data_IF_417155052828
#
_entry.id   IF_417155052828
#
_cell.length_a   1.000
_cell.length_b   1.000
_cell.length_c   1.000
_cell.angle_alpha   90.00
_cell.angle_beta   90.00
_cell.angle_gamma   90.00
#
_symmetry.space_group_name_H-M   'P 1'
#
loop_
_entity.id
_entity.type
_entity.pdbx_description
1 polymer ?
#
# COMPACT_ATOMS: atom_id res chain seq x y z
N UNK A 1 -54.06 -35.94 57.07
CA UNK A 1 -52.60 -35.08 57.06
C UNK A 1 -53.03 -34.46 55.89
N UNK A 2 -53.53 -34.40 54.46
CA UNK A 2 -53.46 -33.70 53.34
C UNK A 2 -54.50 -32.44 53.56
N UNK A 3 -55.12 -32.37 54.47
CA UNK A 3 -55.88 -31.13 54.75
C UNK A 3 -55.18 -30.24 55.27
N UNK A 4 -54.52 -30.26 56.60
CA UNK A 4 -54.04 -29.99 56.94
C UNK A 4 -52.61 -29.17 56.67
N UNK A 5 -51.94 -29.84 55.71
CA UNK A 5 -50.75 -29.50 54.80
C UNK A 5 -51.08 -28.43 53.36
N UNK A 6 -52.42 -28.65 53.23
CA UNK A 6 -52.80 -27.64 52.08
C UNK A 6 -53.32 -26.66 52.68
N UNK A 7 -53.81 -26.15 53.43
CA UNK A 7 -54.06 -24.86 55.07
C UNK A 7 -52.48 -24.68 55.32
N UNK A 8 -51.38 -24.90 55.06
CA UNK A 8 -50.32 -24.37 56.13
C UNK A 8 -49.93 -23.96 54.85
N UNK A 9 -49.36 -24.44 53.81
CA UNK A 9 -48.95 -23.96 52.07
C UNK A 9 -49.74 -22.46 51.66
N UNK A 10 -51.02 -22.59 51.92
CA UNK A 10 -51.70 -21.32 51.62
C UNK A 10 -51.93 -20.18 52.67
N UNK A 11 -51.30 -20.36 53.69
CA UNK A 11 -51.09 -19.63 55.31
C UNK A 11 -49.73 -18.99 54.70
N UNK A 12 -48.82 -20.11 54.29
CA UNK A 12 -47.08 -19.22 54.40
C UNK A 12 -47.15 -18.49 53.05
N UNK A 13 -47.97 -18.72 51.71
CA UNK A 13 -47.68 -18.49 50.57
C UNK A 13 -48.71 -17.10 50.22
N UNK A 14 -49.98 -16.75 51.35
CA UNK A 14 -50.48 -16.19 51.02
C UNK A 14 -51.34 -15.89 49.97
N UNK A 15 -51.23 -17.10 49.51
CA UNK A 15 -52.32 -17.38 48.17
C UNK A 15 -53.47 -18.42 48.01
N UNK A 16 -54.06 -18.41 47.68
CA UNK A 16 -55.43 -18.85 46.74
C UNK A 16 -54.68 -20.88 46.41
N UNK A 17 -55.85 -21.60 46.77
CA UNK A 17 -55.01 -23.05 45.82
C UNK A 17 -55.21 -23.35 44.50
N UNK A 18 -55.85 -22.27 44.35
CA UNK A 18 -56.01 -21.71 42.28
C UNK A 18 -54.65 -20.98 41.70
N UNK A 19 -54.01 -20.27 42.69
CA UNK A 19 -53.35 -19.16 42.29
C UNK A 19 -51.88 -19.91 42.65
N UNK A 20 -52.15 -21.11 43.59
CA UNK A 20 -51.00 -22.08 43.81
C UNK A 20 -50.54 -23.11 42.38
N UNK A 21 -51.38 -23.18 41.91
CA UNK A 21 -51.63 -24.21 40.38
C UNK A 21 -51.26 -23.37 39.41
N UNK A 22 -51.43 -21.80 39.22
CA UNK A 22 -51.23 -21.10 38.00
C UNK A 22 -50.02 -20.95 38.60
N UNK A 23 -48.97 -20.24 39.67
CA UNK A 23 -47.75 -20.11 39.85
C UNK A 23 -47.09 -21.55 39.44
N UNK A 24 -47.31 -22.96 39.92
CA UNK A 24 -46.60 -24.08 39.26
C UNK A 24 -46.24 -24.12 37.66
N UNK A 25 -47.38 -23.95 36.79
CA UNK A 25 -47.77 -24.31 36.04
C UNK A 25 -46.92 -23.52 35.06
N UNK A 26 -46.92 -21.63 35.98
CA UNK A 26 -45.71 -20.67 34.75
C UNK A 26 -44.39 -21.09 35.30
N UNK A 27 -44.30 -21.51 36.62
CA UNK A 27 -42.36 -22.26 36.93
C UNK A 27 -42.04 -23.05 36.39
N UNK A 28 -43.02 -24.20 35.71
CA UNK A 28 -43.13 -25.36 34.94
C UNK A 28 -42.86 -24.71 33.39
N UNK A 29 -43.55 -23.86 32.72
CA UNK A 29 -43.02 -23.16 31.60
C UNK A 29 -41.53 -22.28 31.59
N UNK A 30 -41.38 -21.41 32.91
CA UNK A 30 -40.23 -21.09 33.21
C UNK A 30 -39.20 -21.94 32.97
N UNK A 31 -39.17 -22.94 33.74
CA UNK A 31 -37.88 -24.01 33.25
C UNK A 31 -38.13 -24.65 32.29
N UNK A 32 -38.56 -24.81 31.90
CA UNK A 32 -38.60 -25.70 30.65
C UNK A 32 -38.11 -24.58 29.71
N UNK A 33 -38.40 -23.47 29.98
CA UNK A 33 -37.87 -22.51 28.80
C UNK A 33 -36.12 -22.24 28.85
N UNK A 34 -35.57 -21.99 30.35
CA UNK A 34 -34.57 -22.12 30.60
C UNK A 34 -33.61 -23.70 30.54
N UNK A 35 -34.35 -24.58 30.38
CA UNK A 35 -33.64 -25.61 30.40
C UNK A 35 -33.24 -25.44 28.20
N UNK A 36 -34.33 -25.28 27.64
CA UNK A 36 -34.30 -24.94 26.15
C UNK A 36 -33.43 -23.99 25.96
N UNK A 37 -32.74 -22.69 26.42
CA UNK A 37 -32.17 -21.62 26.52
C UNK A 37 -30.38 -22.31 26.71
N UNK A 38 -30.74 -23.51 27.92
CA UNK A 38 -29.22 -24.14 28.19
C UNK A 38 -28.60 -24.90 27.04
N UNK A 39 -29.46 -25.60 26.69
CA UNK A 39 -29.29 -26.54 24.96
C UNK A 39 -28.81 -25.67 24.06
N UNK A 40 -29.70 -24.55 24.00
CA UNK A 40 -29.00 -23.62 22.54
C UNK A 40 -27.60 -23.43 22.82
N UNK A 41 -27.31 -22.79 24.01
CA UNK A 41 -26.27 -22.40 24.59
C UNK A 41 -25.38 -23.41 24.40
N UNK A 42 -25.08 -24.17 24.80
CA UNK A 42 -24.67 -25.39 24.31
C UNK A 42 -23.98 -25.64 23.20
N UNK A 43 -24.98 -26.14 22.13
CA UNK A 43 -25.08 -25.89 21.15
C UNK A 43 -24.72 -24.70 20.42
N UNK A 44 -24.36 -23.34 20.24
CA UNK A 44 -24.13 -22.97 20.37
C UNK A 44 -22.52 -22.19 20.58
N UNK A 45 -21.93 -23.22 21.46
CA UNK A 45 -20.58 -23.32 22.11
C UNK A 45 -19.72 -24.02 21.09
N UNK A 46 -20.68 -25.10 20.82
CA UNK A 46 -19.79 -26.07 19.80
C UNK A 46 -19.49 -25.71 19.06
N UNK A 47 -20.53 -25.00 17.82
CA UNK A 47 -20.29 -24.52 16.48
C UNK A 47 -19.63 -23.20 16.59
N UNK A 48 -19.38 -22.71 18.08
CA UNK A 48 -18.13 -21.61 18.04
C UNK A 48 -16.92 -21.96 18.06
N UNK A 49 -16.52 -23.12 18.87
CA UNK A 49 -15.20 -24.26 19.08
C UNK A 49 -14.80 -24.86 17.43
N UNK A 50 -15.66 -25.56 16.91
CA UNK A 50 -15.97 -25.63 15.86
C UNK A 50 -15.53 -24.90 14.61
N UNK A 51 -15.87 -23.79 14.31
CA UNK A 51 -15.77 -22.67 13.49
C UNK A 51 -14.35 -21.88 13.73
N UNK A 52 -14.53 -21.99 15.19
CA UNK A 52 -13.14 -21.31 15.72
C UNK A 52 -11.50 -21.75 15.32
N UNK A 53 -11.47 -23.48 15.36
CA UNK A 53 -10.63 -24.30 14.77
C UNK A 53 -10.19 -24.49 13.49
N UNK A 54 -11.57 -24.34 12.21
CA UNK A 54 -11.21 -24.21 10.96
C UNK A 54 -11.06 -23.04 10.82
N UNK A 55 -11.01 -21.69 11.08
CA UNK A 55 -10.66 -20.53 11.37
C UNK A 55 -9.23 -20.30 11.73
N UNK A 56 -8.53 -21.10 12.86
CA UNK A 56 -7.29 -20.93 13.33
C UNK A 56 -6.28 -21.70 12.80
N UNK A 57 -7.31 -22.73 11.65
CA UNK A 57 -6.17 -23.28 10.59
C UNK A 57 -5.74 -23.15 9.76
N UNK A 58 -7.28 -22.21 9.08
CA UNK A 58 -6.82 -21.33 7.90
C UNK A 58 -6.08 -19.96 8.20
N UNK A 59 -6.03 -19.32 9.62
CA UNK A 59 -5.53 -18.02 9.55
C UNK A 59 -3.77 -18.45 9.58
N UNK A 60 -3.30 -19.74 10.15
CA UNK A 60 -2.18 -20.11 9.95
C UNK A 60 -1.75 -20.42 8.62
N UNK A 61 -2.51 -21.26 7.78
CA UNK A 61 -1.77 -21.13 6.67
C UNK A 61 -2.04 -20.38 5.57
N UNK A 62 -2.70 -19.25 6.15
CA UNK A 62 -2.02 -17.73 4.73
C UNK A 62 -1.06 -17.01 5.59
N UNK A 63 -1.38 -17.30 6.56
CA UNK A 63 0.37 -16.80 7.71
C UNK A 63 1.98 -17.63 6.72
N UNK A 64 1.58 -18.65 7.05
CA UNK A 64 2.79 -19.26 5.97
C UNK A 64 2.80 -18.56 4.43
N UNK A 65 1.64 -18.53 4.04
CA UNK A 65 1.76 -17.89 2.58
C UNK A 65 1.97 -16.79 2.76
N UNK A 66 1.68 -15.49 3.56
CA UNK A 66 2.61 -14.65 3.57
C UNK A 66 3.65 -14.50 3.88
N UNK A 67 4.55 -15.24 5.07
CA UNK A 67 5.87 -15.49 4.98
C UNK A 67 6.78 -15.86 3.84
N UNK A 68 6.25 -16.72 3.22
CA UNK A 68 6.96 -16.78 1.71
C UNK A 68 6.97 -16.19 1.10
N UNK A 69 5.54 -15.18 0.82
CA UNK A 69 5.18 -13.95 -0.30
C UNK A 69 6.48 -12.89 -0.04
N UNK A 70 6.36 -12.97 1.35
CA UNK A 70 7.48 -12.08 1.84
C UNK A 70 8.89 -11.56 1.32
N UNK A 71 9.40 -13.01 1.51
CA UNK A 71 10.96 -13.31 1.17
C UNK A 71 10.81 -12.51 -0.38
N UNK A 72 10.11 -13.26 -1.04
CA UNK A 72 9.73 -13.05 -2.62
C UNK A 72 9.51 -11.05 -3.11
N UNK A 73 8.74 -10.86 -2.47
CA UNK A 73 8.65 -9.37 -1.96
C UNK A 73 10.22 -8.70 -1.72
N UNK A 74 10.53 -9.10 -0.60
CA UNK A 74 11.92 -8.31 -0.62
C UNK A 74 13.05 -8.41 -1.08
N UNK A 75 13.13 -10.02 -1.68
CA UNK A 75 14.33 -10.02 -3.11
C UNK A 75 13.84 -8.99 -4.14
N UNK A 76 12.41 -9.22 -4.63
CA UNK A 76 12.14 -8.10 -5.80
C UNK A 76 12.47 -6.61 -5.66
N UNK A 77 11.93 -6.07 -4.37
CA UNK A 77 12.01 -5.31 -4.25
C UNK A 77 13.64 -4.45 -3.98
N UNK A 78 14.61 -5.68 -3.37
CA UNK A 78 16.05 -5.20 -3.41
C UNK A 78 16.90 -5.07 -4.81
N UNK A 79 16.23 -6.00 -5.60
CA UNK A 79 16.72 -5.62 -7.04
C UNK A 79 16.55 -4.48 -7.64
N UNK A 80 15.14 -4.32 -7.12
CA UNK A 80 14.92 -2.89 -7.56
C UNK A 80 16.00 -1.46 -7.42
N UNK A 81 15.86 -2.09 -5.96
CA UNK A 81 16.60 -0.72 -5.21
C UNK A 81 18.20 -0.87 -6.05
N UNK A 82 18.69 -1.72 -6.03
CA UNK A 82 20.17 -2.08 -6.63
C UNK A 82 20.09 -1.34 -8.14
N UNK A 83 19.13 -1.77 -8.66
CA UNK A 83 18.99 -0.66 -9.64
C UNK A 83 19.14 0.81 -9.91
N UNK A 84 18.34 1.07 -8.98
CA UNK A 84 18.08 2.70 -8.85
C UNK A 84 19.54 3.25 -8.17
N UNK A 85 20.28 2.33 -8.19
CA UNK A 85 21.88 2.53 -7.29
C UNK A 85 21.87 2.54 -5.93
N UNK A 86 21.40 1.92 -5.45
CA UNK A 86 21.03 1.84 -3.84
C UNK A 86 21.15 0.75 -3.17
N UNK A 87 22.42 0.24 -3.51
CA UNK A 87 23.01 -1.26 -3.35
C UNK A 87 22.93 -1.50 -2.11
N UNK A 88 23.20 -0.45 -0.99
CA UNK A 88 23.74 -0.99 0.14
C UNK A 88 22.16 -0.45 0.89
N UNK A 89 20.68 0.03 0.32
CA UNK A 89 20.40 -0.01 1.24
C UNK A 89 19.13 -1.81 1.98
N UNK A 90 19.24 -1.78 2.80
CA UNK A 90 18.46 -3.19 3.59
C UNK A 90 17.24 -3.14 3.89
N UNK A 91 16.23 -3.52 2.92
CA UNK A 91 15.01 -4.17 3.18
C UNK A 91 14.40 -5.31 4.40
N UNK A 92 13.84 -5.43 5.46
CA UNK A 92 13.60 -6.14 6.35
C UNK A 92 12.52 -6.55 6.21
N UNK A 93 11.36 -7.55 5.94
CA UNK A 93 10.20 -7.69 6.74
C UNK A 93 9.73 -8.11 8.08
N UNK A 94 9.40 -7.24 8.77
CA UNK A 94 9.53 -8.00 10.41
C UNK A 94 7.97 -8.43 9.96
N UNK A 95 7.79 -9.62 10.45
CA UNK A 95 6.91 -11.21 10.11
C UNK A 95 6.44 -11.35 11.96
N UNK A 96 5.12 -10.51 12.37
CA UNK A 96 4.84 -11.38 13.85
C UNK A 96 3.57 -12.01 14.08
N UNK A 97 3.17 -12.99 14.79
CA UNK A 97 1.66 -13.70 14.54
C UNK A 97 1.12 -13.04 16.10
N UNK A 98 -0.22 -13.01 16.30
CA UNK A 98 -1.28 -11.89 17.29
C UNK A 98 -2.05 -12.75 17.26
N UNK A 99 -3.28 -11.81 17.74
CA UNK A 99 -4.31 -12.25 17.84
C UNK A 99 -4.70 -11.99 16.61
N UNK A 100 -6.08 -13.73 16.48
CA UNK A 100 -6.85 -13.80 15.68
C UNK A 100 -8.11 -12.91 14.92
N UNK A 101 -8.36 -11.62 13.92
CA UNK A 101 -8.77 -10.85 13.58
C UNK A 101 -9.12 -11.27 12.39
N UNK A 102 -10.43 -10.27 11.42
CA UNK A 102 -11.25 -10.13 10.45
C UNK A 102 -9.65 -10.60 9.29
N UNK A 103 -8.57 -10.46 9.33
CA UNK A 103 -7.22 -10.53 8.29
C UNK A 103 -6.38 -11.29 8.52
N UNK A 104 -7.22 -12.11 9.69
CA UNK A 104 -5.87 -12.94 9.82
C UNK A 104 -5.13 -12.86 11.45
N UNK A 105 -3.77 -13.73 11.83
CA UNK A 105 -3.34 -13.49 12.55
C UNK A 105 -1.82 -12.42 12.19
N UNK A 106 -1.64 -12.07 11.56
CA UNK A 106 -0.10 -11.38 10.88
C UNK A 106 -0.33 -9.93 11.19
N UNK A 107 0.64 -9.82 11.76
CA UNK A 107 1.18 -8.01 11.46
C UNK A 107 2.35 -8.24 10.63
N UNK A 108 2.39 -6.95 9.74
CA UNK A 108 3.78 -7.46 9.19
C UNK A 108 3.99 -5.76 9.25
N UNK A 109 5.73 -5.09 8.95
CA UNK A 109 6.20 -4.34 9.27
C UNK A 109 7.27 -4.26 8.67
N UNK A 110 7.86 -3.30 7.58
CA UNK A 110 8.61 -3.04 6.97
C UNK A 110 9.97 -2.11 7.47
N UNK A 111 10.83 -2.71 7.76
CA UNK A 111 12.01 -1.62 8.14
C UNK A 111 13.11 -1.31 7.20
N UNK A 112 14.01 -0.13 7.12
CA UNK A 112 14.42 0.00 6.24
C UNK A 112 15.82 0.22 6.87
N UNK A 113 16.98 0.14 6.17
CA UNK A 113 18.75 0.74 6.38
C UNK A 113 18.89 1.55 5.63
N UNK A 114 18.74 2.77 5.27
CA UNK A 114 19.53 3.35 3.72
C UNK A 114 21.38 3.08 3.85
N UNK A 115 22.01 2.73 4.51
CA UNK A 115 23.38 2.48 4.76
C UNK A 115 24.12 1.26 5.44
N UNK A 116 25.02 0.27 5.57
CA UNK A 116 25.58 -0.46 5.96
C UNK A 116 25.91 -0.26 7.44
N UNK A 117 25.44 -1.19 8.06
CA UNK A 117 25.87 -1.09 9.88
C UNK A 117 24.81 -0.26 10.44
N UNK A 118 23.97 0.69 10.27
CA UNK A 118 22.61 1.11 11.02
C UNK A 118 21.48 0.29 11.00
N UNK A 119 21.33 0.26 11.80
CA UNK A 119 19.77 -0.66 12.34
C UNK A 119 18.48 0.07 12.04
N UNK A 120 17.94 -0.99 11.31
CA UNK A 120 16.75 -0.96 10.20
C UNK A 120 15.73 -0.08 10.84
N UNK A 121 15.02 0.53 10.48
CA UNK A 121 13.90 1.27 11.25
C UNK A 121 12.79 1.30 10.20
N UNK A 122 11.60 1.97 10.67
CA UNK A 122 10.54 2.01 9.71
C UNK A 122 10.06 3.28 8.91
N UNK A 123 9.66 2.81 7.53
CA UNK A 123 9.75 3.76 6.64
C UNK A 123 9.64 5.14 6.78
N UNK A 124 8.22 5.38 7.41
CA UNK A 124 7.77 6.27 8.02
C UNK A 124 9.45 7.31 8.75
N UNK A 125 10.09 7.09 9.02
CA UNK A 125 11.77 7.55 9.52
C UNK A 125 12.72 7.99 9.19
N UNK A 126 12.46 7.78 7.39
CA UNK A 126 13.79 7.96 6.78
C UNK A 126 13.72 9.48 6.47
N UNK A 127 14.85 9.93 6.39
CA UNK A 127 15.01 11.44 7.02
C UNK A 127 15.31 12.15 5.71
N UNK A 128 15.85 11.35 4.59
CA UNK A 128 15.86 12.30 2.93
C UNK A 128 15.06 11.95 2.02
N UNK A 129 14.22 12.83 1.85
CA UNK A 129 12.81 12.72 0.74
C UNK A 129 13.64 11.89 -0.60
N UNK A 130 14.57 12.09 -0.80
CA UNK A 130 14.46 11.84 -2.12
C UNK A 130 14.80 10.07 -2.33
N UNK A 131 15.63 9.89 -1.14
CA UNK A 131 15.88 8.00 -0.79
C UNK A 131 14.87 7.71 -0.68
N UNK A 132 13.46 8.37 -0.08
CA UNK A 132 12.07 7.93 0.48
C UNK A 132 11.23 7.75 -0.99
N UNK A 133 11.21 8.20 -1.78
CA UNK A 133 10.89 8.53 -3.54
C UNK A 133 11.82 7.38 -3.99
N UNK A 134 12.65 7.05 -3.95
CA UNK A 134 13.20 6.21 -4.66
C UNK A 134 12.96 4.58 -4.10
N UNK A 135 12.63 4.35 -2.77
CA UNK A 135 11.89 3.27 -2.12
C UNK A 135 10.66 2.99 -2.75
N UNK A 136 10.17 4.50 -2.49
CA UNK A 136 8.81 4.30 -3.27
C UNK A 136 8.75 3.87 -4.54
N UNK A 137 9.46 4.22 -5.45
CA UNK A 137 9.39 3.85 -7.01
C UNK A 137 9.97 2.60 -7.29
N UNK A 138 10.55 2.00 -6.30
CA UNK A 138 11.54 0.67 -6.34
C UNK A 138 10.09 -0.36 -5.79
N UNK A 139 9.38 -0.06 -4.74
CA UNK A 139 7.90 -0.53 -3.85
C UNK A 139 7.04 -0.35 -5.23
N UNK A 140 6.78 0.38 -6.07
CA UNK A 140 5.88 1.08 -6.90
C UNK A 140 6.26 -0.24 -8.24
N UNK A 141 7.00 -0.41 -8.46
CA UNK A 141 7.72 -1.23 -9.73
C UNK A 141 7.34 -3.10 -9.85
N UNK A 142 7.32 -3.03 -7.81
CA UNK A 142 7.60 -4.81 -8.14
C UNK A 142 5.78 -4.76 -7.91
N UNK A 143 4.86 -4.03 -6.88
CA UNK A 143 3.49 -4.06 -7.23
C UNK A 143 2.47 -3.61 -8.26
N UNK A 144 3.21 -3.49 -9.65
CA UNK A 144 2.37 -2.29 -10.49
C UNK A 144 1.22 -3.19 -10.74
N UNK A 145 1.41 -3.94 -11.01
CA UNK A 145 -0.01 -5.03 -11.48
C UNK A 145 -0.96 -5.05 -10.71
N UNK A 146 -0.63 -5.29 -9.65
CA UNK A 146 -2.23 -5.07 -8.33
C UNK A 146 -2.21 -3.67 -7.54
N UNK A 147 -1.53 -2.90 -7.71
CA UNK A 147 -1.87 -1.45 -7.17
C UNK A 147 -3.22 -0.62 -7.75
N UNK A 148 -3.91 -0.63 -6.80
CA UNK A 148 -5.08 0.52 -7.23
C UNK A 148 -5.10 1.68 -7.76
N UNK A 149 -4.06 2.47 -7.23
CA UNK A 149 -4.00 4.03 -7.68
C UNK A 149 -3.49 4.16 -8.53
N UNK A 150 -4.51 4.69 -9.26
CA UNK A 150 -4.06 5.17 -10.32
C UNK A 150 -3.52 6.16 -11.26
N UNK A 151 -2.85 7.42 -10.08
CA UNK A 151 -1.99 8.34 -10.27
C UNK A 151 -0.74 8.14 -9.27
N UNK A 152 0.26 8.55 -9.72
CA UNK A 152 1.84 8.49 -8.90
C UNK A 152 2.18 9.87 -9.08
N UNK A 153 2.48 10.77 -7.64
CA UNK A 153 3.43 11.91 -7.60
C UNK A 153 4.86 11.81 -7.19
N UNK A 154 6.13 11.89 -7.89
CA UNK A 154 7.26 11.72 -7.05
C UNK A 154 8.06 13.13 -7.73
N UNK A 155 8.00 13.43 -6.09
CA UNK A 155 8.88 14.66 -5.81
C UNK A 155 10.00 14.38 -5.11
N UNK A 156 11.08 15.02 -5.81
CA UNK A 156 12.48 14.95 -5.14
C UNK A 156 13.06 13.77 -5.64
N UNK A 157 12.74 12.91 -6.33
CA UNK A 157 13.34 11.48 -6.52
C UNK A 157 14.26 11.49 -7.37
N UNK A 158 15.19 12.61 -7.86
CA UNK A 158 16.27 13.15 -8.84
C UNK A 158 17.27 13.93 -7.63
N UNK A 159 17.32 14.09 -6.09
CA UNK A 159 17.90 14.39 -4.95
C UNK A 159 19.13 13.66 -5.14
N UNK A 160 20.41 14.07 -5.21
CA UNK A 160 21.54 13.95 -4.67
C UNK A 160 22.10 12.32 -5.76
N UNK A 161 21.37 12.96 -6.80
CA UNK A 161 21.75 11.40 -7.59
C UNK A 161 22.06 12.48 -9.63
N UNK A 162 22.61 11.50 -10.60
CA UNK A 162 23.52 12.38 -11.69
C UNK A 162 23.77 11.38 -12.54
N UNK A 163 23.30 11.58 -13.55
CA UNK A 163 24.38 10.53 -14.92
C UNK A 163 23.69 9.84 -15.24
N UNK A 164 24.16 8.37 -14.97
CA UNK A 164 23.89 7.22 -15.27
C UNK A 164 22.42 6.95 -13.98
N UNK A 165 22.54 7.31 -12.97
CA UNK A 165 21.89 6.97 -12.04
C UNK A 165 20.80 7.85 -12.42
N UNK A 166 20.66 8.81 -12.64
CA UNK A 166 18.94 9.87 -13.12
C UNK A 166 18.06 9.03 -14.34
N UNK A 167 19.12 8.37 -15.26
CA UNK A 167 18.61 7.86 -16.28
C UNK A 167 17.94 6.75 -15.98
N UNK A 168 18.34 5.68 -14.89
CA UNK A 168 17.99 4.53 -14.46
C UNK A 168 16.88 4.59 -13.99
N UNK A 169 16.23 5.68 -13.30
CA UNK A 169 15.21 6.30 -12.41
C UNK A 169 14.27 6.93 -13.38
N UNK A 170 14.52 7.47 -14.55
CA UNK A 170 13.62 7.79 -15.71
C UNK A 170 13.34 6.71 -16.37
N UNK A 171 14.08 5.90 -16.70
CA UNK A 171 13.89 4.29 -17.06
C UNK A 171 12.06 3.50 -16.11
N UNK A 172 12.37 3.33 -15.10
CA UNK A 172 11.93 3.15 -14.34
C UNK A 172 10.33 3.60 -13.86
N UNK A 173 10.37 5.23 -13.79
CA UNK A 173 9.82 5.76 -13.45
C UNK A 173 8.30 5.70 -15.50
N UNK A 174 8.97 5.60 -16.67
CA UNK A 174 8.22 5.00 -17.45
C UNK A 174 8.03 3.76 -17.30
N UNK A 175 8.33 2.77 -17.15
CA UNK A 175 8.05 1.60 -16.81
C UNK A 175 6.65 1.57 -16.06
N UNK A 176 6.67 2.58 -14.60
CA UNK A 176 5.48 2.34 -14.20
C UNK A 176 4.52 3.41 -14.90
N UNK A 177 4.87 4.26 -15.71
CA UNK A 177 3.89 5.23 -16.55
C UNK A 177 3.60 4.41 -17.62
N UNK A 178 3.72 2.96 -18.20
CA UNK A 178 3.15 2.32 -19.20
C UNK A 178 1.98 1.86 -18.35
N UNK A 179 1.48 1.56 -16.90
CA UNK A 179 0.53 1.03 -16.49
C UNK A 179 -0.21 2.30 -15.97
N UNK A 180 0.36 3.48 -15.51
CA UNK A 180 -0.51 4.33 -14.97
C UNK A 180 -0.30 5.89 -14.90
N UNK A 181 -0.63 6.60 -14.54
CA UNK A 181 -0.11 7.88 -14.66
C UNK A 181 0.77 8.68 -13.89
N UNK A 182 2.12 8.76 -14.27
CA UNK A 182 3.38 9.30 -13.02
C UNK A 182 3.35 10.59 -13.84
N UNK A 183 3.23 11.46 -12.53
CA UNK A 183 3.99 13.04 -12.53
C UNK A 183 4.89 13.04 -12.11
N UNK A 184 6.07 13.10 -12.12
CA UNK A 184 7.22 13.46 -11.70
C UNK A 184 7.94 14.89 -12.02
N UNK A 185 8.70 15.58 -10.94
CA UNK A 185 9.09 17.07 -10.34
C UNK A 185 10.20 16.59 -10.19
N UNK A 186 11.19 17.27 -11.62
CA UNK A 186 12.63 16.64 -11.87
C UNK A 186 13.26 18.14 -12.23
N UNK A 187 14.98 18.41 -12.43
CA UNK A 187 15.62 19.32 -12.84
C UNK A 187 16.77 18.65 -13.46
N UNK A 188 16.95 17.18 -13.83
CA UNK A 188 17.37 16.45 -14.18
C UNK A 188 17.06 16.20 -15.60
N UNK A 189 17.59 16.77 -16.94
CA UNK A 189 17.46 16.17 -18.37
C UNK A 189 17.32 15.30 -18.48
N UNK A 190 18.47 14.46 -18.15
CA UNK A 190 17.92 12.63 -17.84
C UNK A 190 16.82 11.96 -17.84
N UNK A 191 16.11 12.83 -16.53
CA UNK A 191 14.52 12.03 -16.64
C UNK A 191 13.49 12.96 -17.78
N UNK A 192 13.66 13.80 -17.77
CA UNK A 192 12.69 14.64 -18.70
C UNK A 192 12.74 14.37 -20.19
N UNK A 193 13.78 13.75 -20.48
CA UNK A 193 14.18 13.37 -21.76
C UNK A 193 13.25 12.38 -21.94
N UNK A 194 12.64 11.52 -20.92
CA UNK A 194 11.67 10.19 -21.25
C UNK A 194 10.45 10.32 -21.14
N UNK A 195 9.88 11.52 -20.41
CA UNK A 195 8.00 11.87 -20.15
C UNK A 195 7.60 11.52 -21.78
N UNK A 196 6.51 11.51 -21.94
CA UNK A 196 5.50 11.17 -22.92
C UNK A 196 5.14 12.78 -22.80
N UNK A 197 4.69 13.69 -21.88
CA UNK A 197 4.58 15.31 -22.06
C UNK A 197 5.24 15.75 -20.65
N UNK A 198 5.71 17.07 -21.08
CA UNK A 198 6.85 17.67 -20.46
C UNK A 198 5.43 18.79 -20.24
N UNK A 199 5.69 19.29 -18.70
CA UNK A 199 4.93 20.45 -18.64
C UNK A 199 5.96 21.73 -17.74
N UNK A 200 6.04 22.63 -18.19
CA UNK A 200 7.18 23.67 -18.11
C UNK A 200 6.36 24.58 -16.78
N UNK A 201 7.08 24.91 -15.42
CA UNK A 201 6.98 25.51 -14.39
C UNK A 201 7.43 27.00 -14.07
N UNK A 202 6.96 27.97 -14.13
CA UNK A 202 7.33 29.44 -14.12
C UNK A 202 6.65 30.29 -13.25
N UNK A 203 7.70 30.83 -12.27
CA UNK A 203 7.32 31.76 -11.42
C UNK A 203 7.69 33.12 -12.44
N UNK A 204 6.74 33.82 -12.22
CA UNK A 204 6.56 35.55 -12.85
C UNK A 204 5.85 36.30 -11.61
N UNK A 205 6.64 37.32 -11.64
CA UNK A 205 6.85 38.29 -10.15
C UNK A 205 6.56 39.45 -11.25
N UNK A 206 4.76 40.05 -11.25
CA UNK A 206 4.43 41.23 -11.29
C UNK A 206 3.97 42.22 -9.97
N UNK A 207 5.35 43.13 -9.87
CA UNK A 207 5.00 43.78 -9.00
C UNK A 207 5.68 43.33 -7.45
N UNK A 208 4.69 43.20 -6.43
CA UNK A 208 4.81 42.93 -5.22
C UNK A 208 4.22 41.04 -5.02
N UNK A 209 3.93 40.69 -6.09
CA UNK A 209 2.42 39.61 -6.12
C UNK A 209 3.50 38.81 -7.32
N UNK A 210 3.58 37.06 -6.76
CA UNK A 210 4.40 36.21 -7.25
C UNK A 210 2.87 35.32 -8.04
N UNK A 211 3.06 34.98 -9.15
CA UNK A 211 2.14 33.56 -9.49
C UNK A 211 3.09 32.82 -10.66
N UNK A 212 2.39 31.39 -10.19
CA UNK A 212 3.35 30.29 -10.41
C UNK A 212 2.12 29.89 -11.87
N UNK A 213 3.04 29.66 -13.30
CA UNK A 213 2.09 29.34 -14.71
C UNK A 213 2.61 27.82 -14.97
N UNK A 214 1.83 27.13 -15.52
CA UNK A 214 2.25 25.55 -15.53
C UNK A 214 1.66 25.66 -17.18
N UNK A 215 2.50 24.96 -17.70
CA UNK A 215 2.64 25.70 -19.50
C UNK A 215 2.61 23.95 -20.24
N UNK A 216 2.12 23.30 -20.77
CA UNK A 216 2.75 22.12 -21.85
C UNK A 216 3.28 23.28 -22.99
N UNK A 217 4.79 21.78 -22.98
CA UNK A 217 5.67 22.16 -24.13
C UNK A 217 5.44 21.74 -25.33
N UNK A 218 5.07 22.18 -26.70
CA UNK A 218 5.18 21.88 -27.62
C UNK A 218 6.41 20.95 -28.22
N UNK A 219 6.49 20.09 -29.58
CA UNK A 219 7.90 19.37 -29.13
C UNK A 219 9.32 20.73 -29.62
N UNK A 220 9.28 21.40 -29.61
CA UNK A 220 10.48 22.15 -30.26
C UNK A 220 10.61 23.11 -29.04
N UNK A 221 9.57 23.71 -27.46
CA UNK A 221 9.27 23.69 -26.43
C UNK A 221 10.06 23.00 -25.95
N UNK A 222 10.17 21.45 -25.66
CA UNK A 222 11.08 20.33 -24.63
C UNK A 222 12.33 20.40 -25.70
N UNK A 223 12.61 20.62 -26.24
CA UNK A 223 14.00 20.49 -26.95
C UNK A 223 14.46 21.90 -26.50
N UNK A 224 13.89 23.25 -26.59
CA UNK A 224 14.93 23.98 -25.55
C UNK A 224 14.75 23.70 -24.16
N UNK A 225 13.78 23.17 -23.63
CA UNK A 225 13.74 23.78 -22.18
C UNK A 225 14.95 22.09 -21.72
N UNK A 226 14.59 21.07 -22.24
CA UNK A 226 15.97 20.76 -22.18
C UNK A 226 17.44 21.07 -22.39
N UNK A 227 17.49 21.73 -23.40
CA UNK A 227 18.92 22.07 -23.57
C UNK A 227 18.80 23.29 -22.48
N UNK A 228 18.19 23.93 -22.16
CA UNK A 228 17.93 25.36 -20.97
C UNK A 228 18.91 24.12 -19.44
N UNK A 229 18.10 23.24 -19.28
CA UNK A 229 18.02 22.34 -18.59
C UNK A 229 19.56 21.78 -18.22
N UNK A 230 19.97 20.87 -19.62
CA UNK A 230 21.72 20.56 -19.22
C UNK A 230 22.58 22.18 -19.58
N UNK A 231 22.36 23.37 -20.01
CA UNK A 231 23.40 24.10 -20.52
C UNK A 231 23.10 25.88 -19.53
N UNK A 232 21.71 25.50 -18.94
CA UNK A 232 21.62 27.24 -18.72
C UNK A 232 20.66 27.78 -19.53
N UNK A 233 20.46 29.06 -19.29
CA UNK A 233 19.60 29.96 -19.83
C UNK A 233 19.17 29.87 -21.64
N UNK A 234 20.75 30.34 -21.98
CA UNK A 234 21.01 30.16 -23.64
C UNK A 234 21.59 28.83 -24.02
N UNK A 235 21.36 28.37 -24.52
CA UNK A 235 21.73 27.10 -24.92
C UNK A 235 22.30 27.19 -26.06
N UNK A 236 23.69 26.27 -26.53
CA UNK A 236 24.17 26.61 -27.51
C UNK A 236 23.48 25.79 -28.47
N UNK A 237 23.38 26.17 -29.96
CA UNK A 237 22.82 25.37 -30.57
C UNK A 237 23.71 23.64 -30.72
N UNK A 238 24.64 23.25 -30.48
CA UNK A 238 24.97 21.64 -30.15
C UNK A 238 24.28 21.53 -29.15
N UNK A 239 23.64 22.39 -27.58
CA UNK A 239 23.66 21.70 -27.17
C UNK A 239 21.62 21.73 -27.34
N UNK A 240 21.17 22.23 -27.87
CA UNK A 240 19.85 22.53 -28.74
C UNK A 240 19.60 21.11 -29.86
N UNK A 241 20.64 20.81 -30.38
CA UNK A 241 20.99 19.45 -31.36
C UNK A 241 21.12 17.78 -30.69
N UNK A 242 22.14 18.07 -29.53
CA UNK A 242 22.08 17.39 -28.40
C UNK A 242 20.45 16.70 -27.92
N UNK A 243 19.81 17.88 -27.42
CA UNK A 243 18.55 17.88 -27.09
C UNK A 243 17.75 17.04 -27.46
N UNK A 244 17.63 17.38 -28.91
CA UNK A 244 16.79 16.83 -30.56
C UNK A 244 16.86 15.34 -30.42
N UNK A 245 17.92 14.76 -30.28
CA UNK A 245 18.54 13.79 -30.53
C UNK A 245 18.33 12.84 -29.30
N UNK A 246 18.77 13.58 -27.97
CA UNK A 246 18.08 12.69 -26.70
C UNK A 246 16.74 12.13 -26.81
N UNK A 247 15.86 13.33 -27.26
CA UNK A 247 14.04 13.26 -26.93
C UNK A 247 13.86 12.17 -28.41
N UNK A 248 14.63 11.59 -29.80
CA UNK A 248 14.24 11.04 -30.44
C UNK A 248 14.47 9.51 -30.27
N UNK A 249 16.08 9.96 -29.54
CA UNK A 249 16.38 8.37 -28.86
C UNK A 249 15.21 7.79 -28.37
N UNK A 250 14.71 7.94 -27.50
CA UNK A 250 13.61 7.99 -26.26
C UNK A 250 12.20 7.75 -27.03
N UNK A 251 12.06 8.37 -28.13
CA UNK A 251 10.68 8.31 -28.45
C UNK A 251 10.58 6.93 -29.56
N UNK A 252 12.01 6.66 -30.27
CA UNK A 252 12.11 5.22 -31.10
C UNK A 252 12.27 4.32 -30.50
N UNK A 253 12.57 3.97 -28.98
CA UNK A 253 12.60 3.01 -27.69
C UNK A 253 10.98 2.74 -27.95
N UNK A 254 10.20 3.88 -27.84
CA UNK A 254 8.91 3.56 -27.76
C UNK A 254 8.33 2.47 -28.62
N UNK A 255 8.39 2.83 -30.55
CA UNK A 255 8.51 2.18 -31.09
C UNK A 255 8.94 0.91 -31.14
N UNK A 256 9.99 0.42 -31.35
CA UNK A 256 10.58 -0.70 -30.82
C UNK A 256 10.28 -1.65 -30.02
N UNK A 257 9.75 -1.08 -28.88
CA UNK A 257 8.79 -1.79 -27.73
C UNK A 257 7.22 -2.09 -27.55
N UNK A 258 6.60 -1.61 -28.24
CA UNK A 258 5.07 -1.81 -28.85
C UNK A 258 5.38 -2.70 -29.86
N UNK A 259 5.69 -3.34 -30.63
CA UNK A 259 6.23 -3.95 -32.07
C UNK A 259 6.69 -5.50 -31.59
N UNK A 260 7.45 -6.07 -29.89
CA UNK A 260 7.71 -7.18 -29.32
C UNK A 260 6.56 -7.77 -29.00
N UNK A 261 5.75 -6.51 -28.01
CA UNK A 261 4.05 -6.61 -27.32
C UNK A 261 3.17 -7.34 -27.74
N UNK A 262 2.79 -7.79 -29.42
CA UNK A 262 1.76 -8.26 -29.97
C UNK A 262 2.32 -9.89 -30.79
N UNK A 263 3.39 -10.21 -30.09
CA UNK A 263 3.08 -11.63 -30.91
C UNK A 263 3.24 -12.77 -29.40
N UNK A 264 2.68 -12.64 -28.86
CA UNK A 264 2.18 -13.79 -27.52
C UNK A 264 0.76 -13.76 -27.12
#
# INVERSE_FOLDING_TARGET
PYRRQRQMCIRDSQCTGDELVERRDRAEEELAQMQGDTAEIAALREQKAQLLETVSAQAKALSEYRAQTLERFITAVTEQLAFLNMPNVILVGKHTTGKLTIHGMDSLEFLISANRGEEPRPLARIASGGELSRIMLALKCVIADRDSIPTLIFDEIDTGVSGKAAQKIGMKLREVGQLRQVLCVTHLSQIAVMADQHLMIEKQTEGTRTETHVMVLEPEGRVHEIARIMGGENPSVLLLETAREELKRWQKDLLAEGEDGQET
#
